data_IF_267580681883
#
_entry.id   IF_267580681883
#
_cell.length_a   1.000
_cell.length_b   1.000
_cell.length_c   1.000
_cell.angle_alpha   90.00
_cell.angle_beta   90.00
_cell.angle_gamma   90.00
#
_symmetry.space_group_name_H-M   'P 1'
#
loop_
_entity.id
_entity.type
_entity.pdbx_description
1 polymer ?
#
# COMPACT_ATOMS: atom_id res chain seq x y z
N UNK A 1 8.35 6.29 13.01
CA UNK A 1 9.13 8.06 12.99
C UNK A 1 10.10 8.37 13.45
N UNK A 2 11.38 8.50 13.40
CA UNK A 2 12.69 9.21 14.09
C UNK A 2 12.30 10.27 15.24
N UNK A 3 10.76 10.53 14.95
CA UNK A 3 10.66 12.05 15.86
C UNK A 3 10.21 11.07 17.14
N UNK A 4 9.54 9.75 17.24
CA UNK A 4 9.45 9.79 18.86
C UNK A 4 10.45 9.64 19.94
N UNK A 5 11.74 9.22 19.50
CA UNK A 5 12.95 9.68 20.38
C UNK A 5 12.65 11.23 20.71
N UNK A 6 12.51 12.28 19.75
CA UNK A 6 12.61 13.57 19.79
C UNK A 6 11.62 13.89 21.17
N UNK A 7 10.54 13.34 21.02
CA UNK A 7 8.96 13.79 21.84
C UNK A 7 9.51 13.21 22.94
N UNK A 8 10.05 11.84 22.78
CA UNK A 8 10.04 11.34 24.62
C UNK A 8 11.13 11.93 24.95
N UNK A 9 11.76 12.90 24.71
CA UNK A 9 13.03 13.46 25.33
C UNK A 9 12.32 15.55 25.58
N UNK A 10 11.44 15.57 24.88
CA UNK A 10 10.76 16.47 25.24
C UNK A 10 9.73 16.39 26.53
N UNK A 11 8.81 15.26 26.80
CA UNK A 11 8.21 14.73 27.42
C UNK A 11 9.37 14.30 28.84
N UNK A 12 10.67 14.13 28.88
CA UNK A 12 11.02 14.35 29.71
C UNK A 12 11.96 15.24 30.15
N UNK A 13 11.92 16.29 29.16
CA UNK A 13 12.37 17.62 29.93
C UNK A 13 11.15 17.99 30.77
N UNK A 14 9.70 18.00 29.93
CA UNK A 14 8.87 18.28 30.82
C UNK A 14 8.14 17.90 32.46
N UNK A 15 8.77 16.59 32.41
CA UNK A 15 8.80 16.32 33.87
C UNK A 15 9.68 16.28 34.90
N UNK A 16 10.45 17.23 34.52
CA UNK A 16 11.72 17.92 35.66
C UNK A 16 10.92 19.31 36.03
N UNK A 17 9.62 19.55 35.59
CA UNK A 17 9.36 20.80 36.23
C UNK A 17 8.98 20.74 37.86
N UNK A 18 8.61 19.95 38.45
CA UNK A 18 8.11 19.59 39.84
C UNK A 18 9.54 19.52 41.00
N UNK A 19 10.79 19.13 40.20
CA UNK A 19 11.79 18.81 41.02
C UNK A 19 12.80 20.35 41.87
N UNK A 20 12.43 20.34 42.73
CA UNK A 20 13.58 21.18 43.62
C UNK A 20 14.94 21.72 43.07
N UNK A 21 15.50 20.97 42.35
CA UNK A 21 17.00 20.62 41.45
C UNK A 21 16.33 21.00 40.34
N UNK A 22 15.38 21.43 39.79
CA UNK A 22 15.03 21.53 38.64
C UNK A 22 15.97 22.81 37.72
N UNK A 23 16.58 23.61 37.71
CA UNK A 23 17.30 24.39 37.04
C UNK A 23 18.58 23.73 36.49
N UNK A 24 19.06 22.85 37.33
CA UNK A 24 20.59 22.27 36.80
C UNK A 24 19.64 20.97 35.83
N UNK A 25 18.66 20.29 36.32
CA UNK A 25 18.59 19.03 35.63
C UNK A 25 18.07 19.46 34.13
N UNK A 26 17.14 20.66 34.40
CA UNK A 26 17.13 21.10 33.10
C UNK A 26 18.13 21.31 31.94
N UNK A 27 19.23 22.47 32.56
CA UNK A 27 19.99 22.25 31.54
C UNK A 27 21.05 20.94 31.36
N UNK A 28 20.95 19.80 31.74
CA UNK A 28 21.61 18.43 31.78
C UNK A 28 20.53 17.93 30.66
N UNK A 29 19.52 18.26 31.14
CA UNK A 29 18.29 17.41 29.92
C UNK A 29 18.21 18.35 28.13
N UNK A 30 18.22 19.82 28.34
CA UNK A 30 18.65 20.15 27.32
C UNK A 30 20.22 20.12 26.75
N UNK A 31 21.47 19.51 27.09
CA UNK A 31 22.01 19.16 26.80
C UNK A 31 21.95 17.77 26.18
N UNK A 32 21.55 16.82 26.87
CA UNK A 32 21.22 15.53 26.73
C UNK A 32 20.48 15.01 24.76
N UNK A 33 19.34 16.60 25.42
CA UNK A 33 18.27 16.69 23.50
C UNK A 33 19.57 17.26 22.58
N UNK A 34 20.06 18.05 22.28
CA UNK A 34 21.20 18.46 22.09
C UNK A 34 22.14 17.46 21.41
N UNK A 35 22.38 16.47 22.00
CA UNK A 35 23.49 15.45 21.73
C UNK A 35 22.61 14.09 20.69
N UNK A 36 20.82 14.33 21.10
CA UNK A 36 20.10 13.44 19.96
C UNK A 36 21.04 13.36 18.89
N UNK A 37 20.80 11.77 17.71
CA UNK A 37 20.70 12.14 16.60
C UNK A 37 19.61 12.44 15.18
N UNK A 38 20.20 13.86 14.82
CA UNK A 38 18.98 14.42 14.12
C UNK A 38 18.78 15.66 14.79
N UNK A 39 19.20 15.95 15.97
CA UNK A 39 18.84 17.67 16.82
C UNK A 39 20.26 18.51 16.12
N UNK A 40 19.53 19.83 15.43
CA UNK A 40 20.73 20.66 15.12
C UNK A 40 20.62 21.58 16.24
N UNK A 41 19.68 22.26 17.14
CA UNK A 41 19.58 22.95 17.69
C UNK A 41 18.47 23.09 19.09
N UNK A 42 18.64 23.15 20.63
CA UNK A 42 17.41 23.54 21.36
C UNK A 42 17.51 24.12 21.94
N UNK A 43 16.74 25.34 22.10
CA UNK A 43 16.66 26.49 23.11
C UNK A 43 15.28 26.85 23.57
N UNK A 44 15.45 27.28 24.39
CA UNK A 44 14.88 27.74 25.70
C UNK A 44 14.74 29.37 25.93
N UNK A 45 12.97 30.09 25.35
CA UNK A 45 12.97 30.99 25.22
C UNK A 45 11.99 31.56 26.40
N UNK A 46 11.84 32.32 27.65
CA UNK A 46 10.92 32.86 28.44
C UNK A 46 10.07 33.70 28.00
N UNK A 47 9.06 34.19 27.88
CA UNK A 47 8.42 35.48 28.05
C UNK A 47 8.46 36.51 28.86
N UNK A 48 8.97 37.89 28.75
CA UNK A 48 9.55 38.61 29.41
C UNK A 48 7.91 39.04 29.92
N UNK A 49 7.93 39.21 31.37
CA UNK A 49 6.95 39.47 32.16
C UNK A 49 6.43 40.74 31.40
N UNK A 50 5.13 41.31 31.43
CA UNK A 50 5.29 42.59 31.14
C UNK A 50 5.21 43.18 32.95
N UNK A 51 6.52 44.41 32.71
CA UNK A 51 6.62 44.85 33.89
C UNK A 51 5.39 45.64 34.07
N UNK A 52 4.45 45.94 35.30
CA UNK A 52 3.25 46.43 35.25
C UNK A 52 4.14 47.80 35.52
N UNK A 53 3.81 48.87 34.80
CA UNK A 53 4.31 50.11 35.15
C UNK A 53 3.18 50.72 36.32
N UNK A 54 3.62 50.57 37.41
CA UNK A 54 3.67 51.15 38.53
C UNK A 54 3.69 50.99 40.10
N UNK A 55 4.36 51.09 41.14
CA UNK A 55 4.60 52.42 41.17
C UNK A 55 6.35 52.45 42.31
N UNK A 56 6.34 53.70 42.95
CA UNK A 56 7.30 54.39 42.99
C UNK A 56 8.16 53.49 44.78
N UNK A 57 9.51 53.54 44.97
CA UNK A 57 11.04 53.61 45.60
C UNK A 57 11.56 52.66 46.29
N UNK A 58 12.47 52.94 46.33
CA UNK A 58 14.03 52.91 47.34
C UNK A 58 14.88 51.59 46.77
N UNK A 59 16.09 51.78 46.73
CA UNK A 59 17.12 50.93 45.95
C UNK A 59 17.78 49.53 47.18
N UNK A 60 17.24 49.04 47.54
CA UNK A 60 17.78 47.68 47.77
C UNK A 60 18.79 47.17 47.08
N UNK A 61 20.17 47.26 47.19
CA UNK A 61 21.48 46.83 46.93
C UNK A 61 21.09 44.95 47.59
N UNK A 62 20.80 44.32 46.82
CA UNK A 62 20.50 42.81 46.66
C UNK A 62 21.12 42.69 45.66
N UNK A 63 22.08 41.62 45.17
CA UNK A 63 22.98 41.05 44.57
C UNK A 63 21.90 40.18 44.04
N UNK A 64 22.48 39.75 42.79
CA UNK A 64 21.40 38.99 41.79
C UNK A 64 21.21 37.67 41.96
N UNK A 65 19.48 37.73 41.89
CA UNK A 65 18.96 36.58 41.97
C UNK A 65 17.97 36.70 40.27
N UNK A 66 18.37 36.29 39.29
CA UNK A 66 17.71 35.92 38.45
C UNK A 66 16.34 34.89 38.65
N UNK A 67 15.40 36.10 38.77
CA UNK A 67 13.92 35.08 38.75
C UNK A 67 13.75 33.84 37.88
N UNK A 68 14.40 32.76 39.02
CA UNK A 68 13.83 31.08 38.12
C UNK A 68 12.83 31.07 37.69
N UNK A 69 12.41 31.51 36.23
CA UNK A 69 11.04 31.54 35.86
C UNK A 69 10.83 30.04 35.63
N UNK A 70 9.04 29.51 36.25
CA UNK A 70 8.72 28.40 36.67
C UNK A 70 7.82 27.80 35.54
N UNK A 71 8.07 26.93 35.28
CA UNK A 71 6.44 26.44 34.32
C UNK A 71 6.16 24.93 35.21
N UNK A 72 4.74 24.38 35.11
CA UNK A 72 4.59 23.57 35.57
C UNK A 72 3.62 22.88 34.40
N UNK A 73 3.56 23.18 33.98
CA UNK A 73 3.33 21.74 32.38
C UNK A 73 3.81 22.04 31.14
N UNK A 74 4.24 21.58 30.54
CA UNK A 74 4.86 21.58 28.73
C UNK A 74 3.65 20.65 28.02
N UNK A 75 3.61 21.43 26.70
CA UNK A 75 2.56 20.48 25.98
C UNK A 75 3.38 20.77 24.69
N UNK A 76 3.64 20.17 23.78
CA UNK A 76 4.36 20.07 22.16
C UNK A 76 2.78 20.48 21.60
N UNK A 77 3.18 22.06 21.01
CA UNK A 77 2.24 22.58 20.31
C UNK A 77 2.40 22.10 19.04
N UNK A 78 2.97 22.32 18.65
CA UNK A 78 3.47 22.64 16.74
C UNK A 78 4.63 22.16 16.26
N UNK A 79 4.70 21.17 15.00
CA UNK A 79 5.68 20.70 14.17
C UNK A 79 5.77 21.64 13.07
N UNK A 80 6.74 22.43 12.78
CA UNK A 80 6.73 23.07 11.50
C UNK A 80 6.76 22.61 10.45
N UNK A 81 6.73 23.53 9.01
CA UNK A 81 7.27 23.02 8.28
C UNK A 81 8.26 23.22 7.88
N UNK A 82 9.37 22.71 6.96
CA UNK A 82 10.79 22.18 6.53
C UNK A 82 10.97 23.77 6.33
N UNK A 83 12.08 24.95 6.99
CA UNK A 83 13.00 26.02 6.65
C UNK A 83 13.99 25.85 6.64
N UNK A 84 14.61 26.76 5.27
CA UNK A 84 15.78 26.65 5.13
C UNK A 84 16.78 27.44 6.68
N UNK A 85 17.78 26.71 6.92
CA UNK A 85 18.76 27.03 8.18
C UNK A 85 19.17 28.20 7.85
N UNK A 86 19.74 29.38 8.25
CA UNK A 86 20.61 30.05 7.30
C UNK A 86 21.91 30.30 8.46
N UNK A 87 21.99 29.48 8.95
CA UNK A 87 23.07 29.10 10.00
C UNK A 87 24.07 28.09 9.70
N UNK A 88 23.44 27.02 8.62
CA UNK A 88 23.94 25.83 7.98
C UNK A 88 23.45 25.51 6.73
N UNK A 89 22.61 25.78 5.81
CA UNK A 89 21.82 26.02 5.08
C UNK A 89 21.20 24.66 4.44
N UNK A 90 21.31 23.68 5.46
CA UNK A 90 20.29 22.99 5.71
C UNK A 90 18.57 22.70 5.91
N UNK A 91 18.25 22.13 6.03
CA UNK A 91 16.54 22.50 5.94
C UNK A 91 16.50 21.74 7.11
N UNK A 92 15.86 22.49 8.48
CA UNK A 92 15.42 21.95 9.75
C UNK A 92 13.64 21.95 9.95
N UNK A 93 13.47 21.39 10.87
CA UNK A 93 11.70 21.43 11.48
C UNK A 93 12.17 21.80 12.44
N UNK A 94 11.13 22.95 12.99
CA UNK A 94 11.31 23.12 14.67
C UNK A 94 9.78 22.69 15.17
N UNK A 95 10.39 21.96 16.67
CA UNK A 95 9.28 21.54 17.25
C UNK A 95 8.80 22.53 18.24
N UNK A 96 7.90 23.33 18.28
CA UNK A 96 7.32 23.78 19.55
C UNK A 96 6.69 23.82 20.49
N UNK A 97 7.27 23.84 21.82
CA UNK A 97 6.57 23.77 22.81
C UNK A 97 6.02 24.65 23.74
N UNK A 98 5.20 25.23 24.39
CA UNK A 98 4.32 26.03 25.15
C UNK A 98 4.87 25.75 26.60
N UNK A 99 4.99 26.24 26.98
CA UNK A 99 5.37 25.89 28.82
C UNK A 99 4.60 26.93 29.56
N UNK A 100 3.68 26.65 29.98
CA UNK A 100 2.30 27.15 31.03
C UNK A 100 2.55 27.15 32.49
N UNK A 101 2.32 28.24 33.24
CA UNK A 101 2.46 28.22 34.64
C UNK A 101 1.30 27.44 35.20
N UNK A 102 0.40 27.31 36.68
CA UNK A 102 -0.73 26.88 37.07
C UNK A 102 -1.56 27.62 37.05
N UNK A 103 -1.60 29.12 36.19
CA UNK A 103 -2.73 29.58 36.00
C UNK A 103 -2.83 29.46 34.35
N UNK A 104 -2.70 28.99 33.50
CA UNK A 104 -2.41 28.50 32.65
C UNK A 104 -1.72 29.45 31.31
N UNK A 105 -1.27 30.01 31.67
CA UNK A 105 -0.73 31.48 30.98
C UNK A 105 0.75 30.73 30.68
N UNK A 106 0.63 30.96 29.63
CA UNK A 106 2.27 30.63 28.70
C UNK A 106 3.75 31.73 29.41
N UNK A 107 4.43 30.72 30.11
CA UNK A 107 5.71 31.56 30.12
C UNK A 107 6.96 31.41 29.65
N UNK A 108 6.61 30.66 28.54
CA UNK A 108 8.00 30.29 27.61
C UNK A 108 7.13 29.38 26.56
N UNK A 109 8.37 28.94 25.83
CA UNK A 109 8.59 28.07 24.43
C UNK A 109 9.73 27.13 24.67
N UNK A 110 10.02 26.47 24.48
CA UNK A 110 10.61 25.69 23.83
C UNK A 110 10.59 25.14 22.87
N UNK A 111 12.13 25.66 22.19
CA UNK A 111 11.85 25.18 20.78
C UNK A 111 13.01 23.96 20.39
N UNK A 112 12.62 22.96 19.88
CA UNK A 112 13.72 22.02 19.06
C UNK A 112 14.03 21.64 17.49
N UNK A 113 15.25 21.83 16.82
CA UNK A 113 15.10 21.90 15.77
C UNK A 113 15.70 20.26 15.23
N UNK A 114 15.35 19.92 14.10
CA UNK A 114 15.91 18.66 13.88
C UNK A 114 16.58 18.64 12.58
N UNK A 115 17.38 17.95 12.04
CA UNK A 115 17.49 17.84 10.43
C UNK A 115 16.25 17.08 9.73
N UNK A 116 15.77 18.11 8.56
CA UNK A 116 14.90 16.95 8.10
C UNK A 116 15.21 15.90 7.19
N UNK A 117 16.26 16.15 6.60
CA UNK A 117 16.71 14.97 5.91
C UNK A 117 17.20 13.34 6.45
N UNK A 118 17.35 14.29 8.03
CA UNK A 118 17.30 12.34 9.35
C UNK A 118 16.12 12.07 9.17
N UNK A 119 14.99 12.88 9.73
CA UNK A 119 13.43 12.28 9.68
C UNK A 119 13.25 11.49 8.22
N UNK A 120 13.49 11.98 7.13
CA UNK A 120 12.95 11.39 5.57
C UNK A 120 14.58 10.24 5.61
N UNK A 121 15.27 9.66 6.37
CA UNK A 121 15.89 8.91 5.65
C UNK A 121 15.77 7.29 5.90
N UNK A 122 14.58 7.13 6.93
CA UNK A 122 14.03 6.09 7.32
C UNK A 122 13.02 5.45 5.99
N UNK A 123 12.48 7.21 5.73
CA UNK A 123 10.80 6.86 4.64
C UNK A 123 11.39 6.63 3.16
N UNK A 124 12.99 7.38 2.60
CA UNK A 124 13.48 7.24 1.91
C UNK A 124 14.33 5.87 1.11
N UNK A 125 14.14 4.64 2.65
CA UNK A 125 14.57 3.45 2.20
C UNK A 125 14.15 2.77 1.77
N UNK A 126 12.21 2.95 2.00
CA UNK A 126 11.02 2.04 1.79
C UNK A 126 11.35 2.11 0.08
N UNK A 127 10.49 0.94 -0.12
CA UNK A 127 10.76 0.26 -1.28
C UNK A 127 9.65 1.45 -2.36
N UNK A 128 8.45 1.98 -2.08
CA UNK A 128 7.95 2.19 -2.87
C UNK A 128 7.77 4.05 -2.61
N UNK A 129 9.05 4.85 -1.50
CA UNK A 129 9.29 5.48 -1.95
C UNK A 129 10.64 5.76 -2.80
N UNK A 130 11.66 4.32 -3.32
CA UNK A 130 12.50 4.38 -3.91
C UNK A 130 12.07 4.17 -5.74
N UNK A 131 10.57 4.03 -6.43
CA UNK A 131 9.81 3.54 -7.09
C UNK A 131 9.28 4.74 -7.69
N UNK A 132 9.56 6.31 -6.60
CA UNK A 132 9.17 7.01 -7.08
C UNK A 132 7.69 7.75 -7.40
N UNK A 133 7.07 6.96 -6.42
CA UNK A 133 5.31 7.21 -6.56
C UNK A 133 4.51 7.99 -4.88
N UNK A 134 5.71 8.44 -4.59
CA UNK A 134 5.12 9.29 -3.15
C UNK A 134 5.61 10.51 -3.22
N UNK A 135 5.38 11.84 -2.22
CA UNK A 135 5.34 12.57 -1.80
C UNK A 135 4.90 13.15 -0.60
N UNK A 136 6.02 13.94 0.21
CA UNK A 136 5.68 14.47 1.32
C UNK A 136 5.35 16.15 1.32
N UNK A 137 3.84 16.32 1.64
CA UNK A 137 3.58 17.87 0.98
C UNK A 137 3.25 18.63 2.48
N UNK A 138 3.55 19.89 2.58
CA UNK A 138 3.02 20.63 3.46
C UNK A 138 1.40 21.05 3.29
N UNK A 139 1.47 21.76 4.25
CA UNK A 139 -0.74 22.15 4.43
C UNK A 139 -0.86 23.10 3.42
N UNK A 140 -0.20 23.39 2.34
CA UNK A 140 -0.59 24.22 1.50
C UNK A 140 -0.02 23.52 -0.08
N UNK A 141 0.29 22.26 0.02
CA UNK A 141 0.38 21.55 -1.19
C UNK A 141 2.01 21.41 -1.36
N UNK A 142 2.67 22.90 -1.36
CA UNK A 142 4.37 22.82 -0.90
C UNK A 142 5.25 20.79 -1.00
N UNK A 143 6.03 21.25 -2.18
CA UNK A 143 6.80 20.16 -1.58
C UNK A 143 7.60 20.09 -0.66
N UNK A 144 7.80 18.91 0.36
CA UNK A 144 8.76 18.97 1.28
C UNK A 144 9.79 18.03 0.96
N UNK A 145 9.28 17.17 0.50
CA UNK A 145 10.41 15.38 0.17
C UNK A 145 9.53 14.69 -1.29
N UNK A 146 10.15 14.48 -2.36
CA UNK A 146 9.35 13.01 -3.24
C UNK A 146 10.23 12.29 -3.15
N UNK A 147 9.91 11.05 -4.05
CA UNK A 147 11.12 9.60 -4.47
C UNK A 147 11.53 10.59 -5.90
N UNK A 148 12.71 9.71 -6.16
CA UNK A 148 13.20 10.41 -7.22
C UNK A 148 12.99 10.28 -8.29
N UNK A 149 11.99 9.39 -8.81
CA UNK A 149 11.45 9.35 -9.67
C UNK A 149 10.24 10.55 -10.38
N UNK A 150 9.54 11.10 -9.25
CA UNK A 150 8.51 11.91 -8.83
C UNK A 150 8.83 13.52 -10.10
N UNK A 151 8.54 13.13 -10.96
CA UNK A 151 8.23 14.76 -11.82
C UNK A 151 7.51 15.84 -11.07
N UNK A 152 8.58 16.97 -10.19
CA UNK A 152 7.98 18.35 -9.87
C UNK A 152 7.46 19.17 -10.76
N UNK A 153 6.45 19.26 -10.98
CA UNK A 153 5.79 20.66 -11.96
C UNK A 153 5.71 21.43 -10.94
N UNK A 154 6.75 22.47 -10.97
CA UNK A 154 7.20 23.68 -9.97
C UNK A 154 7.13 23.56 -8.68
N UNK A 155 7.24 24.09 -8.06
CA UNK A 155 7.17 24.24 -6.20
C UNK A 155 6.13 24.20 -5.71
N UNK A 156 4.86 23.68 -6.19
CA UNK A 156 3.52 23.23 -5.62
C UNK A 156 2.46 21.85 -6.39
N UNK A 157 2.24 21.08 -5.48
CA UNK A 157 1.57 19.97 -6.07
C UNK A 157 0.42 20.62 -6.45
N UNK A 158 -0.06 19.68 -7.44
CA UNK A 158 -1.27 20.05 -8.34
C UNK A 158 -1.17 21.40 -9.05
N UNK A 159 -0.39 21.67 -9.85
CA UNK A 159 -0.62 22.79 -10.68
C UNK A 159 -0.94 22.70 -12.02
N UNK A 160 -1.52 23.78 -12.43
CA UNK A 160 -2.61 23.84 -13.66
C UNK A 160 -2.68 22.49 -14.78
N UNK A 161 -1.57 21.74 -15.03
CA UNK A 161 -1.24 21.39 -15.81
C UNK A 161 -1.88 19.47 -15.68
N UNK A 162 -2.10 19.57 -14.52
CA UNK A 162 -2.50 17.82 -14.23
C UNK A 162 -3.73 18.34 -13.43
N UNK A 163 -4.90 17.80 -13.88
CA UNK A 163 -6.46 17.98 -13.29
C UNK A 163 -6.62 16.64 -12.78
N UNK A 164 -5.80 16.10 -12.52
CA UNK A 164 -5.64 14.66 -11.14
C UNK A 164 -5.00 15.37 -10.12
N UNK A 165 -4.19 15.65 -10.25
CA UNK A 165 -3.40 16.03 -8.66
C UNK A 165 -3.79 17.58 -8.14
N UNK A 166 -4.43 18.22 -9.24
CA UNK A 166 -5.69 19.24 -8.22
C UNK A 166 -6.93 18.74 -7.87
N UNK A 167 -7.62 17.57 -8.52
CA UNK A 167 -8.28 17.02 -7.68
C UNK A 167 -8.10 16.57 -6.32
N UNK A 168 -7.18 16.18 -6.61
CA UNK A 168 -5.82 15.23 -5.31
C UNK A 168 -5.54 16.00 -3.98
N UNK A 169 -5.17 17.35 -4.39
CA UNK A 169 -4.81 18.96 -3.34
C UNK A 169 -6.40 19.47 -3.13
N UNK A 170 -7.67 19.18 -3.81
CA UNK A 170 -8.64 19.31 -3.30
C UNK A 170 -9.46 18.47 -2.28
N UNK A 171 -9.12 17.22 -2.54
CA UNK A 171 -9.89 16.35 -1.78
C UNK A 171 -8.77 16.62 -0.35
N UNK A 172 -7.56 16.39 -0.11
CA UNK A 172 -6.88 16.90 0.72
C UNK A 172 -7.45 17.41 1.49
N UNK A 173 -7.43 18.81 1.40
CA UNK A 173 -7.93 20.02 2.04
C UNK A 173 -8.99 19.69 2.72
N UNK A 174 -9.99 18.53 2.52
CA UNK A 174 -11.38 18.25 3.00
C UNK A 174 -11.87 17.04 3.63
N UNK A 175 -10.94 16.34 3.59
CA UNK A 175 -10.29 14.62 4.24
C UNK A 175 -8.98 14.31 4.66
N UNK A 176 -9.38 13.93 6.31
CA UNK A 176 -7.19 13.58 6.48
C UNK A 176 -7.16 12.71 5.53
N UNK A 177 -7.50 11.57 5.23
CA UNK A 177 -7.19 10.77 4.09
C UNK A 177 -8.06 10.32 2.82
N UNK A 178 -8.00 9.69 1.87
CA UNK A 178 -8.72 8.99 0.76
C UNK A 178 -8.16 8.46 -0.25
N UNK A 179 -8.95 8.18 -1.20
CA UNK A 179 -8.50 7.70 -2.58
C UNK A 179 -9.23 8.68 -3.59
N UNK A 180 -8.29 8.40 -4.65
CA UNK A 180 -8.80 8.98 -5.61
C UNK A 180 -8.66 7.76 -7.16
N UNK A 181 -9.42 8.25 -7.83
CA UNK A 181 -9.17 7.57 -8.79
C UNK A 181 -9.26 8.26 -10.36
N UNK A 182 -8.47 8.03 -11.57
CA UNK A 182 -7.79 8.80 -12.77
C UNK A 182 -9.64 9.12 -13.16
N UNK A 183 -10.03 9.83 -14.06
CA UNK A 183 -11.18 10.19 -14.64
C UNK A 183 -11.36 9.22 -16.11
N UNK A 184 -10.31 8.78 -16.37
CA UNK A 184 -10.71 7.69 -17.67
C UNK A 184 -10.89 6.02 -17.15
N UNK A 185 -11.73 5.62 -17.57
CA UNK A 185 -12.26 3.84 -17.21
C UNK A 185 -11.19 3.05 -18.76
N UNK A 186 -10.32 2.17 -17.87
CA UNK A 186 -10.44 2.05 -16.74
C UNK A 186 -9.50 3.11 -16.23
N UNK A 187 -9.42 3.50 -15.28
CA UNK A 187 -8.30 4.66 -14.63
C UNK A 187 -7.17 4.02 -14.74
N UNK A 188 -5.97 5.46 -15.41
CA UNK A 188 -4.51 5.47 -15.40
C UNK A 188 -3.59 5.82 -14.32
N UNK A 189 -4.56 6.08 -13.86
CA UNK A 189 -3.45 6.63 -12.21
C UNK A 189 -4.41 6.22 -11.33
N UNK A 190 -3.90 5.93 -9.74
CA UNK A 190 -4.67 5.52 -8.29
C UNK A 190 -4.28 6.86 -7.39
N UNK A 191 -4.41 7.54 -6.82
CA UNK A 191 -3.39 8.80 -5.78
C UNK A 191 -4.12 8.29 -4.41
N UNK A 192 -3.61 7.95 -3.36
CA UNK A 192 -4.23 8.21 -1.76
C UNK A 192 -3.43 9.03 -1.11
N UNK A 193 -3.86 9.79 -0.35
CA UNK A 193 -3.44 10.68 0.87
C UNK A 193 -3.72 10.50 1.84
N UNK A 194 -2.83 10.90 2.91
CA UNK A 194 -2.87 10.48 4.17
C UNK A 194 -2.44 11.83 4.86
N UNK A 195 -2.89 12.35 5.84
CA UNK A 195 -2.04 13.22 6.81
C UNK A 195 -1.83 12.92 7.95
N UNK A 196 -0.83 13.41 8.39
CA UNK A 196 -0.28 12.69 9.33
C UNK A 196 -0.87 13.51 10.63
N UNK A 197 -0.65 12.95 12.01
CA UNK A 197 -1.31 13.05 13.31
C UNK A 197 0.03 13.86 13.95
N UNK A 198 1.33 13.88 13.81
CA UNK A 198 2.40 14.40 14.22
C UNK A 198 2.93 15.51 13.69
N UNK A 199 2.49 15.70 12.81
CA UNK A 199 3.15 17.19 11.75
C UNK A 199 1.89 17.75 10.90
N UNK A 200 2.39 18.75 10.39
CA UNK A 200 0.72 19.34 9.59
C UNK A 200 1.50 18.85 8.22
N UNK A 201 1.67 17.56 7.69
CA UNK A 201 2.06 17.51 6.21
C UNK A 201 1.15 16.31 6.29
N UNK A 202 1.22 16.38 4.36
CA UNK A 202 0.59 14.89 3.87
C UNK A 202 1.08 14.20 3.18
N UNK A 203 0.88 12.84 3.30
CA UNK A 203 1.71 11.99 2.53
C UNK A 203 0.73 11.80 1.31
N UNK A 204 1.65 11.78 0.35
CA UNK A 204 0.78 11.81 -1.27
C UNK A 204 1.23 10.41 -1.64
N UNK A 205 0.85 9.37 -2.27
CA UNK A 205 0.65 8.53 -2.99
C UNK A 205 0.61 8.37 -4.43
N UNK A 206 0.83 8.38 -5.55
CA UNK A 206 0.17 8.16 -6.84
C UNK A 206 1.15 7.36 -7.60
N UNK A 207 -0.01 6.29 -8.26
CA UNK A 207 0.67 5.07 -8.98
C UNK A 207 -0.06 5.08 -10.60
N UNK A 208 1.07 4.71 -11.20
CA UNK A 208 -0.21 3.88 -12.45
C UNK A 208 -0.76 3.12 -12.24
N UNK A 209 -1.79 2.79 -12.31
CA UNK A 209 -2.89 1.59 -11.92
C UNK A 209 -2.49 0.72 -12.61
N UNK A 210 -1.91 0.35 -13.98
CA UNK A 210 -1.48 -0.41 -14.89
C UNK A 210 -0.56 -1.16 -13.91
N UNK A 211 0.61 -0.77 -13.04
CA UNK A 211 1.45 -1.29 -12.50
C UNK A 211 1.17 -2.34 -11.19
N UNK A 212 0.45 -1.21 -10.52
CA UNK A 212 -0.80 -1.67 -9.33
C UNK A 212 -1.34 -3.06 -9.64
N UNK A 213 -2.08 -3.42 -11.34
CA UNK A 213 -2.95 -4.06 -11.49
C UNK A 213 -2.69 -5.06 -12.40
N UNK A 214 -0.77 -4.96 -12.22
CA UNK A 214 -0.28 -5.75 -13.52
C UNK A 214 -0.12 -7.60 -13.06
N UNK A 215 0.09 -7.44 -11.91
CA UNK A 215 -0.01 -8.91 -11.55
C UNK A 215 -2.08 -9.76 -11.53
N UNK A 216 -2.85 -8.35 -11.16
CA UNK A 216 -4.04 -9.30 -11.73
C UNK A 216 -4.27 -9.11 -12.80
N UNK A 217 -3.62 -8.67 -14.42
CA UNK A 217 -3.84 -8.33 -15.45
C UNK A 217 -3.49 -9.97 -15.79
N UNK A 218 -2.27 -10.42 -15.34
CA UNK A 218 -1.50 -11.57 -15.86
C UNK A 218 -1.91 -12.88 -15.16
N UNK A 219 -2.81 -13.04 -13.84
CA UNK A 219 -3.51 -13.89 -13.24
C UNK A 219 -4.50 -14.47 -14.05
N UNK A 220 -5.14 -12.91 -14.40
CA UNK A 220 -6.46 -12.85 -15.34
C UNK A 220 -6.62 -14.17 -16.76
N UNK A 221 -5.32 -13.28 -17.81
CA UNK A 221 -4.72 -14.06 -18.79
C UNK A 221 -4.36 -15.65 -18.84
N UNK A 222 -3.72 -16.32 -17.55
CA UNK A 222 -3.06 -17.29 -17.15
C UNK A 222 -5.00 -18.33 -16.86
N UNK A 223 -5.28 -17.37 -16.10
CA UNK A 223 -6.56 -18.43 -16.06
C UNK A 223 -7.69 -18.63 -16.98
N UNK A 224 -7.63 -17.23 -18.17
CA UNK A 224 -8.23 -17.52 -19.30
C UNK A 224 -7.68 -18.48 -20.33
N UNK A 225 -6.23 -18.39 -20.63
CA UNK A 225 -5.20 -19.81 -21.44
C UNK A 225 -5.79 -21.34 -20.55
N UNK A 226 -5.93 -21.53 -19.31
CA UNK A 226 -5.77 -22.35 -18.63
C UNK A 226 -7.62 -23.04 -18.82
N UNK A 227 -8.70 -21.98 -18.84
CA UNK A 227 -10.04 -22.16 -19.06
C UNK A 227 -9.85 -22.80 -20.61
N UNK A 228 -9.56 -21.81 -21.41
CA UNK A 228 -9.62 -22.40 -22.94
C UNK A 228 -8.95 -24.06 -22.99
N UNK A 229 -7.98 -24.01 -22.21
CA UNK A 229 -7.01 -25.43 -22.76
C UNK A 229 -7.80 -26.24 -21.55
N UNK A 230 -8.45 -26.02 -20.67
CA UNK A 230 -9.62 -27.58 -20.20
C UNK A 230 -10.65 -27.66 -20.92
N UNK A 231 -11.44 -26.81 -21.89
CA UNK A 231 -13.02 -26.80 -22.70
C UNK A 231 -12.39 -27.49 -23.88
N UNK A 232 -11.14 -26.92 -24.46
CA UNK A 232 -10.17 -27.50 -25.59
C UNK A 232 -10.23 -29.24 -24.87
N UNK A 233 -9.82 -29.67 -24.06
CA UNK A 233 -9.20 -31.07 -23.62
C UNK A 233 -10.88 -31.43 -23.84
N UNK A 234 -12.40 -30.93 -22.43
CA UNK A 234 -12.78 -31.76 -22.60
C UNK A 234 -13.82 -32.26 -23.82
N UNK A 235 -13.78 -31.37 -25.26
CA UNK A 235 -14.39 -31.20 -26.71
C UNK A 235 -13.40 -32.34 -27.29
N UNK A 236 -12.11 -32.40 -26.99
CA UNK A 236 -11.63 -33.18 -27.70
C UNK A 236 -11.40 -34.82 -27.05
N UNK A 237 -11.66 -35.03 -25.63
CA UNK A 237 -12.04 -36.55 -24.81
C UNK A 237 -13.58 -36.46 -25.62
N UNK A 238 -14.56 -35.80 -25.55
CA UNK A 238 -15.65 -36.14 -25.85
C UNK A 238 -15.98 -36.47 -27.37
N UNK A 239 -15.54 -35.35 -28.39
CA UNK A 239 -15.01 -36.16 -29.85
C UNK A 239 -14.67 -37.54 -29.80
N UNK A 240 -13.40 -37.66 -29.28
CA UNK A 240 -12.97 -39.26 -29.48
C UNK A 240 -13.70 -40.20 -28.88
N UNK A 241 -14.54 -39.89 -27.49
CA UNK A 241 -15.08 -41.07 -27.22
C UNK A 241 -16.51 -41.26 -28.48
N UNK A 242 -16.95 -40.13 -28.79
CA UNK A 242 -18.34 -40.53 -29.80
C UNK A 242 -17.72 -40.69 -30.78
N UNK A 243 -17.10 -40.46 -31.60
CA UNK A 243 -16.66 -40.99 -32.87
C UNK A 243 -16.09 -42.38 -32.83
N UNK A 244 -15.75 -43.01 -31.46
CA UNK A 244 -15.31 -44.51 -31.22
C UNK A 244 -16.80 -44.71 -31.32
N UNK A 245 -17.57 -44.91 -30.72
CA UNK A 245 -18.54 -45.19 -30.78
C UNK A 245 -19.68 -44.81 -31.81
N UNK A 246 -19.91 -44.17 -32.69
CA UNK A 246 -20.21 -44.08 -33.78
C UNK A 246 -19.96 -45.16 -35.08
N UNK A 247 -18.83 -44.63 -34.99
CA UNK A 247 -17.91 -46.35 -35.87
C UNK A 247 -18.63 -47.49 -35.65
N UNK A 248 -18.24 -48.03 -34.12
CA UNK A 248 -18.43 -49.44 -33.98
C UNK A 248 -20.41 -49.47 -33.99
N UNK A 249 -20.87 -48.54 -33.81
CA UNK A 249 -22.12 -48.77 -33.96
C UNK A 249 -23.02 -48.91 -35.74
N UNK A 250 -22.16 -48.13 -36.24
CA UNK A 250 -22.28 -48.02 -37.98
C UNK A 250 -22.19 -49.88 -38.46
N UNK A 251 -20.62 -49.93 -37.75
CA UNK A 251 -19.99 -50.84 -38.63
C UNK A 251 -21.41 -52.21 -38.01
N UNK A 252 -21.43 -52.59 -36.85
CA UNK A 252 -22.85 -53.45 -36.27
C UNK A 252 -23.79 -53.19 -37.16
N UNK A 253 -24.36 -52.20 -37.67
CA UNK A 253 -25.46 -52.02 -38.10
C UNK A 253 -25.83 -52.25 -39.04
N UNK A 254 -24.27 -51.88 -40.54
CA UNK A 254 -23.82 -52.87 -41.21
C UNK A 254 -23.87 -53.85 -41.73
N UNK A 255 -23.44 -54.74 -40.41
CA UNK A 255 -22.87 -56.14 -40.79
C UNK A 255 -24.36 -56.66 -40.16
N UNK A 256 -25.41 -56.33 -39.38
CA UNK A 256 -26.47 -56.71 -38.83
C UNK A 256 -27.31 -57.17 -39.98
N UNK A 257 -27.40 -55.64 -41.25
CA UNK A 257 -28.04 -55.20 -42.18
C UNK A 257 -27.74 -56.34 -43.53
N UNK A 258 -26.67 -57.12 -43.35
CA UNK A 258 -26.43 -57.78 -44.70
C UNK A 258 -26.72 -59.07 -44.47
N UNK A 259 -26.09 -59.74 -42.56
CA UNK A 259 -26.79 -61.36 -42.01
C UNK A 259 -27.68 -61.76 -43.33
N UNK A 260 -29.25 -61.72 -42.96
CA UNK A 260 -30.33 -62.21 -43.95
C UNK A 260 -30.18 -62.68 -45.38
N UNK A 261 -29.11 -61.19 -46.30
CA UNK A 261 -28.43 -61.70 -47.50
C UNK A 261 -27.59 -62.84 -47.51
N UNK A 262 -27.50 -63.79 -46.75
CA UNK A 262 -26.68 -64.84 -46.49
C UNK A 262 -24.95 -64.41 -46.59
N UNK A 263 -24.96 -62.59 -46.54
CA UNK A 263 -23.35 -62.73 -46.59
C UNK A 263 -22.70 -62.18 -45.25
N UNK A 264 -22.31 -63.40 -44.45
CA UNK A 264 -22.03 -63.43 -42.97
C UNK A 264 -20.66 -62.61 -43.02
N UNK A 265 -19.79 -62.26 -44.20
CA UNK A 265 -18.54 -61.60 -43.66
C UNK A 265 -17.96 -62.09 -42.84
N UNK A 266 -16.80 -61.33 -42.30
CA UNK A 266 -15.44 -61.58 -41.28
C UNK A 266 -16.49 -61.20 -39.88
N UNK A 267 -16.02 -61.33 -39.12
CA UNK A 267 -16.46 -61.43 -37.58
C UNK A 267 -16.14 -59.70 -37.12
N UNK A 268 -16.77 -59.28 -36.77
CA UNK A 268 -16.81 -58.12 -36.34
C UNK A 268 -15.45 -57.93 -35.45
N UNK A 269 -14.80 -56.91 -35.24
CA UNK A 269 -13.38 -56.88 -34.24
C UNK A 269 -14.05 -56.16 -32.67
N UNK A 270 -14.08 -57.41 -31.87
CA UNK A 270 -14.72 -57.08 -30.19
C UNK A 270 -14.16 -56.06 -29.28
N UNK A 271 -14.04 -54.67 -29.55
CA UNK A 271 -13.05 -53.46 -28.97
C UNK A 271 -14.32 -53.04 -27.86
N UNK A 272 -13.07 -53.56 -26.57
CA UNK A 272 -13.59 -52.79 -25.08
C UNK A 272 -14.08 -53.90 -24.55
N UNK A 273 -14.60 -53.56 -23.69
CA UNK A 273 -15.74 -54.30 -21.99
C UNK A 273 -16.73 -53.44 -22.25
N UNK A 274 -17.17 -52.32 -22.52
CA UNK A 274 -18.96 -51.97 -22.64
C UNK A 274 -20.15 -52.84 -23.17
N UNK A 275 -20.78 -52.43 -22.98
CA UNK A 275 -22.47 -52.87 -23.82
C UNK A 275 -22.22 -53.53 -25.22
N UNK A 276 -21.28 -52.19 -26.21
CA UNK A 276 -21.15 -52.07 -27.63
C UNK A 276 -20.84 -53.87 -27.61
N UNK A 277 -19.46 -53.60 -26.99
CA UNK A 277 -18.51 -54.97 -27.06
C UNK A 277 -19.32 -56.21 -26.66
N UNK A 278 -19.94 -56.27 -25.64
CA UNK A 278 -20.83 -57.36 -25.64
C UNK A 278 -22.28 -57.49 -26.56
N UNK A 279 -22.66 -56.54 -26.72
CA UNK A 279 -23.49 -56.47 -27.82
C UNK A 279 -22.94 -56.92 -29.50
N UNK A 280 -21.59 -56.73 -29.71
CA UNK A 280 -20.64 -57.05 -31.10
C UNK A 280 -20.59 -59.04 -30.81
N UNK A 281 -20.28 -59.16 -29.41
CA UNK A 281 -20.04 -60.43 -29.24
C UNK A 281 -21.56 -61.38 -29.22
N UNK A 282 -22.69 -61.29 -29.19
CA UNK A 282 -23.49 -61.90 -28.94
C UNK A 282 -24.51 -62.06 -30.71
N UNK A 283 -23.78 -60.84 -31.48
CA UNK A 283 -24.14 -61.06 -32.85
C UNK A 283 -23.12 -61.89 -33.68
N UNK A 284 -21.93 -61.87 -33.04
CA UNK A 284 -20.63 -63.00 -33.89
C UNK A 284 -20.95 -64.02 -33.68
N UNK A 285 -21.26 -64.91 -32.60
CA UNK A 285 -22.14 -66.30 -31.86
C UNK A 285 -23.33 -66.23 -32.71
N UNK A 286 -23.95 -65.81 -33.02
CA UNK A 286 -25.15 -65.58 -33.68
C UNK A 286 -25.06 -66.21 -35.43
N UNK A 287 -24.15 -65.50 -35.69
CA UNK A 287 -23.62 -65.38 -37.41
C UNK A 287 -22.97 -66.31 -37.69
N UNK A 288 -22.46 -67.32 -36.79
CA UNK A 288 -21.84 -68.19 -36.61
C UNK A 288 -22.31 -69.25 -36.49
N UNK A 289 -23.31 -69.65 -35.80
CA UNK A 289 -24.45 -70.13 -35.81
C UNK A 289 -25.21 -70.53 -36.80
N UNK A 290 -25.75 -69.32 -37.54
CA UNK A 290 -26.39 -69.37 -38.80
C UNK A 290 -25.26 -70.02 -40.13
N UNK A 291 -24.15 -69.72 -40.27
CA UNK A 291 -23.65 -69.70 -41.21
C UNK A 291 -23.00 -71.67 -41.24
N UNK A 292 -23.47 -71.92 -39.84
CA UNK A 292 -23.13 -73.26 -39.68
C UNK A 292 -24.44 -73.92 -40.01
N UNK A 293 -25.82 -73.85 -39.76
CA UNK A 293 -26.54 -74.21 -40.38
C UNK A 293 -26.77 -73.97 -41.61
N UNK A 294 -26.72 -72.94 -42.29
CA UNK A 294 -26.64 -72.83 -44.23
C UNK A 294 -25.70 -73.63 -44.64
N UNK A 295 -24.87 -73.85 -44.13
CA UNK A 295 -23.64 -75.25 -44.06
C UNK A 295 -24.23 -76.46 -44.41
N UNK A 296 -24.94 -77.04 -43.44
CA UNK A 296 -25.03 -78.04 -42.76
C UNK A 296 -26.90 -78.58 -44.12
N UNK A 297 -27.39 -77.14 -44.21
CA UNK A 297 -28.60 -77.15 -45.05
C UNK A 297 -28.26 -77.37 -46.47
N UNK A 298 -27.05 -76.63 -46.77
CA UNK A 298 -26.82 -76.31 -48.16
C UNK A 298 -25.83 -77.75 -48.57
N UNK A 299 -25.63 -78.79 -47.58
CA UNK A 299 -24.89 -79.95 -47.89
C UNK A 299 -25.53 -81.25 -47.95
N UNK A 300 -26.77 -81.30 -48.30
CA UNK A 300 -27.91 -82.11 -48.33
C UNK A 300 -28.46 -81.75 -49.78
#
# INVERSE_FOLDING_TARGET
MRLGRVNDGIEMFFSTSDSPSGPLIRKWVLEQIKRLDGVTDARLMWVEPEASLQSDHMPVRGKGSGSVMRFNRGRITEATSPTDNPATGRKTISIISELTNNSGSVVGHFVVSVDFQHLVKGVKALAWWRTGQACLLDEAGGYLACGERVVKDGKRFGGTDDPFKAALLTAMSKKPYGTLLGPRRPPEQVGGFYRLSSAPWTLVLFAPCKEVLAPMIRFRNLYFVGAILVILTVLFLNQRVVVKMVRSLRALSGAVGQAPRGRYGKPLPVRGNDEIAQLTRSFNTMVEALKENDRENGNR
#
